data_IF_311494275531
#
_entry.id   IF_311494275531
#
_cell.length_a   1.000
_cell.length_b   1.000
_cell.length_c   1.000
_cell.angle_alpha   90.00
_cell.angle_beta   90.00
_cell.angle_gamma   90.00
#
_symmetry.space_group_name_H-M   'P 1'
#
loop_
_entity.id
_entity.type
_entity.pdbx_description
1 polymer ?
#
# COMPACT_ATOMS: atom_id res chain seq x y z
N UNK A 1 -5.67 10.77 -20.85
CA UNK A 1 -5.22 12.00 -19.90
C UNK A 1 -3.74 11.91 -20.48
N UNK A 2 -3.09 12.88 -21.10
CA UNK A 2 -1.83 12.93 -21.75
C UNK A 2 -0.98 12.65 -20.33
N UNK A 3 -0.03 11.99 -20.31
CA UNK A 3 1.23 11.26 -20.02
C UNK A 3 2.48 12.46 -19.67
N UNK A 4 2.31 12.89 -18.23
CA UNK A 4 3.04 13.41 -17.95
C UNK A 4 4.91 13.75 -18.35
N UNK A 5 5.33 13.41 -18.98
CA UNK A 5 6.49 13.65 -18.83
C UNK A 5 7.72 14.29 -18.28
N UNK A 6 8.26 12.98 -18.09
CA UNK A 6 9.49 14.02 -16.68
C UNK A 6 10.51 14.42 -17.51
N UNK A 7 11.04 15.58 -17.60
CA UNK A 7 12.23 16.27 -18.10
C UNK A 7 13.27 15.93 -16.96
N UNK A 8 14.81 15.54 -17.68
CA UNK A 8 15.39 15.49 -17.22
C UNK A 8 16.87 16.89 -17.44
N UNK A 9 17.68 17.24 -16.31
CA UNK A 9 18.21 18.12 -16.23
C UNK A 9 19.45 18.24 -16.97
N UNK A 10 20.37 18.67 -17.30
CA UNK A 10 21.61 18.78 -17.95
C UNK A 10 22.87 17.64 -16.56
N UNK A 11 22.36 17.77 -15.48
CA UNK A 11 23.27 17.43 -14.32
C UNK A 11 22.75 16.17 -14.49
N UNK A 12 20.97 16.15 -14.29
CA UNK A 12 20.46 14.61 -13.92
C UNK A 12 20.86 14.01 -15.25
N UNK A 13 21.44 14.04 -16.18
CA UNK A 13 21.16 13.49 -18.05
C UNK A 13 23.12 12.54 -17.00
N UNK A 14 23.63 13.43 -16.70
CA UNK A 14 25.29 13.37 -16.67
C UNK A 14 25.63 12.09 -15.88
N UNK A 15 24.46 12.26 -14.25
CA UNK A 15 24.33 11.48 -13.26
C UNK A 15 23.95 9.76 -13.84
N UNK A 16 23.12 10.08 -14.35
CA UNK A 16 22.18 8.84 -14.87
C UNK A 16 23.11 8.14 -15.77
N UNK A 17 23.62 8.81 -16.68
CA UNK A 17 24.48 8.00 -17.90
C UNK A 17 25.97 7.53 -17.07
N UNK A 18 26.61 8.46 -16.02
CA UNK A 18 27.54 7.75 -14.89
C UNK A 18 27.01 6.29 -14.54
N UNK A 19 25.76 6.20 -13.64
CA UNK A 19 25.19 5.27 -12.94
C UNK A 19 25.23 4.28 -14.23
N UNK A 20 24.77 4.36 -15.61
CA UNK A 20 24.57 3.18 -16.35
C UNK A 20 25.97 2.98 -16.66
N UNK A 21 27.14 3.62 -17.29
CA UNK A 21 28.23 3.52 -16.78
C UNK A 21 29.10 2.03 -15.61
N UNK A 22 28.68 2.25 -14.64
CA UNK A 22 29.12 1.36 -13.85
C UNK A 22 28.47 0.24 -13.74
N UNK A 23 27.29 0.08 -14.12
CA UNK A 23 26.22 -0.71 -13.76
C UNK A 23 26.71 -1.93 -14.87
N UNK A 24 27.05 -1.43 -16.09
CA UNK A 24 27.85 -2.02 -17.16
C UNK A 24 29.20 -2.31 -16.90
N UNK A 25 29.98 -1.79 -16.08
CA UNK A 25 31.03 -2.24 -15.98
C UNK A 25 30.92 -3.27 -14.87
N UNK A 26 30.39 -3.43 -14.01
CA UNK A 26 30.01 -4.64 -13.02
C UNK A 26 29.83 -5.73 -13.76
N UNK A 27 28.91 -5.67 -14.43
CA UNK A 27 28.38 -6.55 -15.85
C UNK A 27 29.27 -7.19 -16.73
N UNK A 28 30.60 -6.27 -16.88
CA UNK A 28 31.47 -7.17 -17.78
C UNK A 28 32.91 -7.31 -16.85
N UNK A 29 32.75 -7.16 -15.72
CA UNK A 29 33.78 -7.91 -14.65
C UNK A 29 34.54 -8.92 -14.84
N UNK A 30 35.75 -9.45 -15.14
CA UNK A 30 36.51 -10.37 -15.72
C UNK A 30 36.17 -11.61 -14.89
N UNK A 31 35.74 -11.64 -13.43
CA UNK A 31 35.07 -12.74 -12.74
C UNK A 31 33.41 -12.76 -12.80
N UNK A 32 32.80 -12.29 -14.05
CA UNK A 32 31.56 -12.47 -14.08
C UNK A 32 30.65 -11.90 -12.84
N UNK A 33 29.56 -11.75 -12.85
CA UNK A 33 28.04 -11.03 -12.05
C UNK A 33 28.04 -12.04 -11.19
N UNK A 34 28.18 -11.84 -9.62
CA UNK A 34 27.68 -13.35 -8.65
C UNK A 34 25.91 -13.24 -8.71
N UNK A 35 25.29 -11.86 -10.03
CA UNK A 35 23.93 -12.06 -10.22
C UNK A 35 23.38 -12.73 -10.92
N UNK A 36 21.80 -13.81 -10.96
CA UNK A 36 21.32 -14.48 -11.70
C UNK A 36 21.58 -13.30 -12.90
N UNK A 37 21.62 -13.57 -14.00
CA UNK A 37 21.41 -12.60 -15.46
C UNK A 37 19.69 -12.62 -15.91
N UNK A 38 18.95 -13.59 -15.57
CA UNK A 38 17.23 -13.11 -16.24
C UNK A 38 16.85 -12.29 -14.80
N UNK A 39 17.35 -12.57 -13.74
CA UNK A 39 17.21 -11.31 -12.53
C UNK A 39 17.62 -10.02 -12.61
N UNK A 40 18.76 -9.69 -13.21
CA UNK A 40 19.24 -8.61 -13.92
C UNK A 40 18.47 -8.01 -15.06
N UNK A 41 18.20 -9.08 -15.58
CA UNK A 41 17.46 -8.33 -17.29
C UNK A 41 15.79 -7.94 -16.56
N UNK A 42 15.16 -9.18 -16.17
CA UNK A 42 13.83 -8.67 -15.74
C UNK A 42 13.98 -7.18 -14.41
N UNK A 43 14.76 -6.98 -14.07
CA UNK A 43 14.67 -5.54 -13.19
C UNK A 43 15.20 -4.85 -13.49
N UNK A 44 16.28 -4.24 -14.35
CA UNK A 44 16.55 -3.49 -15.37
C UNK A 44 15.25 -3.11 -16.20
N UNK A 45 14.08 -4.14 -16.67
CA UNK A 45 13.46 -3.90 -17.57
C UNK A 45 12.22 -3.08 -16.98
N UNK A 46 12.04 -3.87 -15.31
CA UNK A 46 11.34 -2.89 -14.53
C UNK A 46 11.21 -1.38 -14.31
N UNK A 47 12.48 -1.20 -14.06
CA UNK A 47 13.07 0.10 -13.88
C UNK A 47 13.01 1.06 -14.89
N UNK A 48 13.07 0.66 -16.17
CA UNK A 48 13.04 1.08 -17.52
C UNK A 48 11.66 1.56 -17.79
N UNK A 49 10.51 0.65 -17.34
CA UNK A 49 9.33 0.83 -17.35
C UNK A 49 8.42 1.69 -16.31
N UNK A 50 9.46 1.87 -15.26
CA UNK A 50 8.75 3.09 -14.44
C UNK A 50 8.08 1.90 -12.95
N UNK A 51 8.41 0.54 -13.02
CA UNK A 51 7.94 -0.17 -12.31
C UNK A 51 8.92 -0.28 -11.14
N UNK A 52 9.14 0.69 -10.17
CA UNK A 52 9.66 0.57 -8.99
C UNK A 52 9.14 -0.11 -8.09
N UNK A 53 9.75 -1.87 -8.05
CA UNK A 53 9.09 -2.51 -7.16
C UNK A 53 10.12 -2.11 -6.02
N UNK A 54 10.04 -1.54 -5.20
CA UNK A 54 10.77 -1.38 -4.19
C UNK A 54 10.23 -3.01 -2.98
N UNK A 55 11.31 -3.51 -2.33
CA UNK A 55 11.08 -4.58 -1.59
C UNK A 55 10.56 -4.08 -0.45
N UNK A 56 8.79 -4.11 -0.26
CA UNK A 56 8.91 -3.91 1.03
C UNK A 56 8.45 -5.33 1.55
N UNK A 57 8.72 -5.51 3.03
CA UNK A 57 8.95 -6.89 3.70
C UNK A 57 7.37 -7.60 3.69
N UNK A 58 6.86 -8.32 2.90
CA UNK A 58 5.28 -8.60 2.84
C UNK A 58 5.50 -9.41 3.74
N UNK A 59 4.81 -9.28 4.55
CA UNK A 59 4.78 -10.58 6.13
C UNK A 59 3.50 -11.60 5.66
N UNK A 60 2.64 -11.55 4.81
CA UNK A 60 2.29 -12.75 4.30
C UNK A 60 2.85 -13.97 3.83
N UNK A 61 3.86 -13.73 3.26
CA UNK A 61 4.83 -14.57 2.66
C UNK A 61 4.50 -15.65 1.94
N UNK A 62 3.37 -15.97 1.11
CA UNK A 62 2.56 -16.81 0.88
C UNK A 62 1.74 -17.71 1.56
N UNK A 63 1.27 -17.25 2.58
CA UNK A 63 -0.38 -17.76 3.51
C UNK A 63 -1.08 -16.68 2.69
N UNK A 64 -1.86 -16.89 2.56
CA UNK A 64 -3.17 -16.52 1.46
C UNK A 64 -3.73 -15.69 2.51
N UNK A 65 -4.33 -14.29 2.53
CA UNK A 65 -4.94 -14.22 3.83
C UNK A 65 -6.75 -13.51 3.10
N UNK A 66 -7.40 -14.20 2.83
CA UNK A 66 -8.66 -13.97 2.45
C UNK A 66 -9.53 -12.90 2.86
N UNK A 67 -10.18 -12.12 2.41
CA UNK A 67 -11.63 -11.48 2.83
C UNK A 67 -12.81 -12.00 2.12
N UNK A 68 -13.56 -12.26 3.04
CA UNK A 68 -15.12 -13.04 2.21
C UNK A 68 -15.37 -11.94 1.46
N UNK A 69 -16.62 -12.35 0.78
CA UNK A 69 -17.85 -11.90 0.21
C UNK A 69 -17.88 -10.60 0.68
N UNK A 70 -18.55 -9.51 0.19
CA UNK A 70 -18.87 -8.61 1.05
C UNK A 70 -20.01 -8.12 -0.40
N UNK A 71 -21.43 -7.96 1.20
CA UNK A 71 -22.51 -7.39 0.09
C UNK A 71 -22.52 -5.39 -0.45
N UNK A 72 -21.55 -4.77 0.14
CA UNK A 72 -21.03 -3.27 0.00
C UNK A 72 -22.02 -2.88 1.15
N UNK A 73 -22.83 -2.98 1.93
CA UNK A 73 -24.22 -2.46 2.51
C UNK A 73 -22.91 -1.32 3.86
N UNK A 74 -22.08 -2.28 4.52
CA UNK A 74 -21.49 -2.10 5.44
C UNK A 74 -20.14 -0.69 5.60
N UNK A 75 -20.27 -0.17 5.91
CA UNK A 75 -19.42 1.45 6.29
C UNK A 75 -18.86 1.33 7.08
N UNK A 76 -17.58 1.70 7.68
CA UNK A 76 -16.90 1.77 8.70
C UNK A 76 -16.93 3.15 10.01
N UNK A 77 -18.10 4.19 9.49
CA UNK A 77 -18.46 5.13 10.27
C UNK A 77 -20.04 4.14 11.49
N UNK A 78 -20.00 3.52 10.50
CA UNK A 78 -21.18 2.73 11.59
C UNK A 78 -20.76 1.54 12.80
N UNK A 79 -19.49 1.01 12.21
CA UNK A 79 -18.81 -0.55 12.53
C UNK A 79 -18.45 -0.41 13.99
N UNK A 80 -19.44 0.42 15.11
CA UNK A 80 -19.24 -0.37 16.60
C UNK A 80 -18.69 -1.33 16.95
N UNK A 81 -19.59 -2.39 16.29
CA UNK A 81 -18.97 -3.81 16.92
C UNK A 81 -17.91 -4.11 16.73
N UNK A 82 -17.20 -3.79 15.55
CA UNK A 82 -15.61 -4.35 15.10
C UNK A 82 -14.86 -2.77 15.73
N UNK A 83 -14.97 -2.03 16.09
CA UNK A 83 -14.30 -0.30 16.74
C UNK A 83 -14.50 -0.28 17.76
N UNK A 84 -14.43 -0.83 19.10
CA UNK A 84 -15.17 0.03 20.25
C UNK A 84 -14.46 0.85 20.89
N UNK A 85 -13.03 0.68 20.67
CA UNK A 85 -12.34 2.03 21.14
C UNK A 85 -12.56 3.32 20.63
N UNK A 86 -13.02 3.18 19.45
CA UNK A 86 -14.16 4.35 18.60
C UNK A 86 -13.52 4.62 17.34
N UNK A 87 -14.91 5.22 16.74
CA UNK A 87 -14.64 5.52 15.21
C UNK A 87 -14.60 6.76 14.95
N UNK A 88 -13.59 7.63 13.93
CA UNK A 88 -13.37 8.82 13.89
C UNK A 88 -14.45 9.57 13.11
N UNK A 89 -15.25 10.85 14.25
CA UNK A 89 -16.29 11.88 13.47
C UNK A 89 -15.92 12.45 11.79
N UNK A 90 -14.46 12.16 11.23
CA UNK A 90 -14.21 12.73 10.25
C UNK A 90 -14.75 11.67 8.89
N UNK A 91 -14.89 10.46 9.14
CA UNK A 91 -15.70 9.56 8.08
C UNK A 91 -16.75 10.51 7.93
N UNK A 92 -17.84 10.95 8.45
CA UNK A 92 -19.30 11.54 8.35
C UNK A 92 -19.14 12.81 7.80
N UNK A 93 -17.90 13.44 8.51
CA UNK A 93 -17.62 15.44 8.15
C UNK A 93 -16.95 15.05 6.91
N UNK A 94 -16.39 14.91 6.40
CA UNK A 94 -15.97 14.13 4.92
C UNK A 94 -16.94 13.36 3.79
N UNK A 95 -18.03 13.05 4.38
CA UNK A 95 -18.65 12.16 3.47
C UNK A 95 -18.57 10.91 3.29
N UNK A 96 -17.60 10.01 3.76
CA UNK A 96 -17.15 8.81 3.66
C UNK A 96 -17.84 7.19 4.03
N UNK A 97 -18.63 8.13 4.87
CA UNK A 97 -19.94 7.12 5.09
C UNK A 97 -20.69 6.73 4.12
N UNK A 98 -20.33 6.50 2.82
CA UNK A 98 -21.13 5.92 1.91
C UNK A 98 -20.97 4.47 1.66
N UNK A 99 -22.21 3.61 1.55
CA UNK A 99 -22.48 2.26 0.77
C UNK A 99 -21.24 2.51 -0.35
N UNK A 100 -20.49 1.00 -0.02
CA UNK A 100 -19.74 0.80 -1.38
C UNK A 100 -20.66 -0.33 -2.44
N UNK A 101 -19.82 -0.75 -3.25
CA UNK A 101 -20.62 -2.08 -3.89
C UNK A 101 -19.79 -3.50 -3.32
N UNK A 102 -21.07 -4.56 -3.80
CA UNK A 102 -21.33 -5.66 -3.18
C UNK A 102 -19.08 -6.15 -4.06
N UNK A 103 -18.98 -7.23 -3.50
CA UNK A 103 -17.30 -7.80 -3.77
C UNK A 103 -17.37 -9.46 -3.93
N UNK A 104 -16.33 -9.86 -4.09
CA UNK A 104 -15.91 -11.04 -4.33
C UNK A 104 -15.29 -11.37 -2.76
N UNK A 105 -15.19 -12.66 -2.29
CA UNK A 105 -13.71 -12.97 -1.69
C UNK A 105 -12.13 -12.54 -2.60
N UNK A 106 -11.38 -11.78 -1.87
CA UNK A 106 -10.48 -11.15 -2.34
C UNK A 106 -9.03 -11.61 -1.10
N UNK A 107 -7.99 -12.38 -1.82
CA UNK A 107 -7.30 -12.11 -1.62
C UNK A 107 -6.32 -10.95 -1.03
N UNK A 108 -5.46 -10.71 -0.02
CA UNK A 108 -4.91 -9.36 0.40
C UNK A 108 -3.32 -10.15 1.02
N UNK A 109 -2.56 -8.78 0.58
CA UNK A 109 -1.10 -8.93 1.38
C UNK A 109 -1.03 -7.60 2.41
N UNK A 110 -0.02 -7.85 3.38
CA UNK A 110 0.17 -7.48 4.39
C UNK A 110 1.76 -7.56 4.02
N UNK A 111 1.94 -5.90 3.72
CA UNK A 111 3.46 -5.41 3.82
C UNK A 111 3.79 -4.42 5.21
N UNK A 112 4.86 -4.18 5.72
CA UNK A 112 5.50 -3.72 6.77
C UNK A 112 6.18 -2.44 5.91
N UNK A 113 6.28 -1.40 6.44
CA UNK A 113 7.22 0.02 5.65
C UNK A 113 8.32 -0.17 6.67
N UNK A 114 9.23 -0.53 5.80
CA UNK A 114 10.66 -0.48 6.01
C UNK A 114 11.19 0.66 5.70
N UNK A 115 11.02 1.92 4.82
CA UNK A 115 11.35 3.34 4.86
C UNK A 115 10.44 4.59 5.31
N UNK A 116 10.53 5.00 5.82
CA UNK A 116 9.82 6.76 6.12
C UNK A 116 8.85 7.06 4.90
N UNK A 117 8.31 6.90 4.97
CA UNK A 117 6.78 8.04 3.49
C UNK A 117 5.67 8.08 3.84
N UNK A 118 5.14 8.90 2.63
CA UNK A 118 3.76 9.56 2.72
C UNK A 118 2.49 8.27 2.06
N UNK A 119 1.54 9.04 2.17
CA UNK A 119 0.57 7.56 1.56
C UNK A 119 0.82 7.47 0.03
N UNK A 120 1.19 8.93 -0.54
CA UNK A 120 1.39 8.54 -1.95
C UNK A 120 2.36 7.50 -2.52
N UNK A 121 3.93 7.77 -1.37
CA UNK A 121 4.64 7.00 -1.41
C UNK A 121 4.36 5.43 -1.03
N UNK A 122 3.94 5.09 0.25
CA UNK A 122 3.52 4.03 0.03
C UNK A 122 2.94 3.12 -1.06
N UNK A 123 1.36 3.60 -0.98
CA UNK A 123 0.76 3.07 -1.85
C UNK A 123 1.17 3.26 -3.53
N UNK A 124 1.82 3.88 -4.08
CA UNK A 124 2.26 4.37 -5.50
C UNK A 124 3.27 3.73 -5.54
N UNK A 125 3.96 2.80 -4.48
CA UNK A 125 5.33 1.61 -4.60
C UNK A 125 4.72 0.31 -4.83
N UNK A 126 3.26 -0.21 -4.47
CA UNK A 126 2.61 -1.62 -4.87
C UNK A 126 2.41 -1.65 -6.22
N UNK A 127 1.68 -0.39 -6.87
CA UNK A 127 1.30 0.03 -8.18
C UNK A 127 1.03 1.37 -8.64
N UNK A 128 1.07 1.24 -9.87
CA UNK A 128 0.50 2.37 -10.71
C UNK A 128 -0.88 2.24 -10.52
N UNK A 129 -2.00 1.97 -10.45
CA UNK A 129 -3.11 1.56 -10.50
C UNK A 129 -3.97 2.09 -9.00
N UNK A 130 -4.00 3.36 -8.44
CA UNK A 130 -4.38 2.77 -6.72
C UNK A 130 -5.40 2.64 -6.99
N UNK A 131 -7.26 2.53 -7.91
CA UNK A 131 -8.07 1.82 -7.87
C UNK A 131 -7.74 0.54 -7.63
N UNK A 132 -6.61 -0.36 -8.03
CA UNK A 132 -6.87 -1.68 -7.89
C UNK A 132 -5.72 -2.64 -6.66
N UNK A 133 -5.56 -1.33 -6.17
CA UNK A 133 -5.29 -1.33 -4.04
C UNK A 133 -6.21 -0.87 -3.19
N UNK A 134 -7.05 -0.16 -3.68
CA UNK A 134 -8.40 -0.15 -3.20
C UNK A 134 -9.51 -1.43 -2.46
N UNK A 135 -9.65 -1.36 -0.70
CA UNK A 135 -10.28 -2.07 -0.79
C UNK A 135 -11.50 -1.27 -0.22
N UNK A 136 -13.19 -2.20 -0.06
CA UNK A 136 -14.24 -1.29 0.18
C UNK A 136 -14.01 -1.02 1.23
N UNK A 137 -15.27 -0.42 2.26
CA UNK A 137 -15.31 -0.22 3.52
C UNK A 137 -15.68 -1.85 4.16
N UNK A 138 -16.70 -1.85 3.99
CA UNK A 138 -17.20 -3.38 4.12
C UNK A 138 -16.12 -4.71 4.02
N UNK A 139 -15.13 -4.23 3.07
CA UNK A 139 -13.95 -5.77 3.19
C UNK A 139 -12.96 -5.46 4.30
N UNK A 140 -12.83 -4.07 4.24
CA UNK A 140 -11.85 -3.46 5.55
C UNK A 140 -12.31 -3.72 7.31
N UNK A 141 -13.61 -3.82 7.30
CA UNK A 141 -14.46 -4.05 8.42
C UNK A 141 -14.58 -5.28 8.36
N UNK A 142 -14.20 -6.27 7.42
CA UNK A 142 -14.77 -7.59 7.82
C UNK A 142 -12.68 -8.26 7.54
N UNK A 143 -11.97 -7.87 7.49
CA UNK A 143 -10.79 -7.67 7.57
C UNK A 143 -10.14 -7.73 8.95
N UNK A 144 -10.85 -6.14 9.56
CA UNK A 144 -10.29 -5.99 10.83
C UNK A 144 -10.84 -7.42 11.90
N UNK A 145 -11.77 -7.33 11.71
CA UNK A 145 -13.27 -8.83 12.21
C UNK A 145 -12.92 -10.08 12.20
N UNK A 146 -11.93 -10.64 11.23
CA UNK A 146 -11.86 -12.14 11.28
C UNK A 146 -9.82 -12.17 11.08
N UNK A 147 -9.31 -10.91 10.47
CA UNK A 147 -7.99 -11.58 10.57
C UNK A 147 -7.10 -9.86 11.70
N UNK A 148 -7.50 -10.49 12.68
CA UNK A 148 -7.26 -9.14 13.67
C UNK A 148 -6.02 -9.51 14.40
N UNK A 149 -4.90 -10.51 14.49
CA UNK A 149 -3.77 -10.91 14.38
C UNK A 149 -2.94 -10.66 13.23
N UNK A 150 -3.24 -9.87 12.10
CA UNK A 150 -2.74 -9.45 10.69
C UNK A 150 -2.44 -8.00 11.83
N UNK A 151 -3.12 -7.52 12.31
CA UNK A 151 -3.25 -5.71 12.34
C UNK A 151 -1.88 -5.62 13.42
N UNK A 152 -1.56 -4.44 13.00
CA UNK A 152 -0.29 -3.86 13.85
C UNK A 152 -0.63 -3.55 15.24
N UNK A 153 0.57 -4.68 16.18
CA UNK A 153 0.22 -4.19 18.07
C UNK A 153 0.92 -2.86 17.81
N UNK A 154 0.66 -2.73 19.50
CA UNK A 154 1.64 -1.59 20.26
C UNK A 154 1.05 -0.23 19.94
N UNK A 155 0.06 -0.20 19.53
CA UNK A 155 -0.94 0.92 19.18
C UNK A 155 -0.18 1.63 17.84
N UNK A 156 0.43 0.88 17.10
CA UNK A 156 0.91 1.41 15.49
C UNK A 156 -0.15 1.41 15.09
N UNK A 157 -0.16 1.74 13.62
CA UNK A 157 -1.06 1.72 12.48
C UNK A 157 -1.03 0.69 11.83
N UNK A 158 -2.59 0.32 11.36
CA UNK A 158 -2.79 -0.55 10.01
C UNK A 158 -3.35 0.53 9.03
N UNK A 159 -2.62 0.49 7.93
CA UNK A 159 -3.27 0.91 6.37
C UNK A 159 -3.88 0.47 5.53
N UNK A 160 -4.90 0.90 5.30
CA UNK A 160 -5.77 0.28 4.00
C UNK A 160 -6.42 1.50 3.36
N UNK A 161 -6.34 1.34 1.85
CA UNK A 161 -6.36 2.30 1.12
C UNK A 161 -7.76 2.39 0.32
N UNK A 162 -8.88 3.19 0.39
CA UNK A 162 -10.43 2.89 0.03
C UNK A 162 -10.35 4.32 -0.99
N UNK A 163 -11.51 4.17 -1.47
CA UNK A 163 -12.09 4.97 -2.44
C UNK A 163 -13.64 5.36 -2.25
N UNK A 164 -14.02 6.75 -2.18
CA UNK A 164 -15.19 7.35 -2.21
C UNK A 164 -15.21 8.17 -3.56
N UNK A 165 -16.91 8.29 -4.09
CA UNK A 165 -16.64 8.99 -5.20
C UNK A 165 -14.92 8.93 -6.51
N UNK A 166 -14.41 10.04 -7.06
CA UNK A 166 -13.31 10.07 -7.39
C UNK A 166 -12.18 10.31 -6.62
N UNK A 167 -12.23 10.38 -4.90
CA UNK A 167 -11.27 10.61 -3.96
C UNK A 167 -10.61 9.52 -3.17
N UNK A 168 -9.33 9.33 -3.05
CA UNK A 168 -8.79 8.15 -2.30
C UNK A 168 -8.78 8.87 -1.11
N UNK A 169 -9.04 7.99 0.14
CA UNK A 169 -8.60 7.95 1.66
C UNK A 169 -8.11 6.65 2.05
N UNK A 170 -7.50 7.07 3.23
CA UNK A 170 -6.56 5.73 3.85
C UNK A 170 -7.37 5.80 5.12
N UNK A 171 -7.68 4.44 5.26
CA UNK A 171 -8.36 4.18 6.78
C UNK A 171 -6.97 3.81 7.50
N UNK A 172 -7.29 4.09 9.11
CA UNK A 172 -5.79 4.01 9.91
C UNK A 172 -6.28 3.29 10.96
N UNK A 173 -6.14 2.04 11.60
CA UNK A 173 -6.77 1.06 12.56
C UNK A 173 -5.68 0.95 12.95
N UNK A 174 -6.15 1.59 14.27
CA UNK A 174 -5.44 1.10 15.71
C UNK A 174 -5.34 0.42 15.92
N UNK A 175 -4.55 -0.41 16.87
CA UNK A 175 -5.42 -1.53 18.36
C UNK A 175 -4.67 -1.04 19.33
N UNK A 176 -5.65 -1.31 20.53
CA UNK A 176 -5.54 -0.32 21.50
C UNK A 176 -6.14 -1.34 22.33
N UNK A 177 -5.82 -0.72 24.02
CA UNK A 177 -6.07 -1.81 25.38
C UNK A 177 -7.69 -1.34 25.28
N UNK A 178 -8.67 -0.93 24.65
CA UNK A 178 -9.97 -0.98 24.98
C UNK A 178 -10.32 -1.61 23.38
N UNK A 179 -9.80 -2.17 22.45
CA UNK A 179 -9.89 -2.88 21.08
C UNK A 179 -9.54 -1.64 20.07
N UNK A 180 -10.45 -1.94 19.04
CA UNK A 180 -9.51 -1.11 17.82
C UNK A 180 -10.81 0.02 17.54
N UNK A 181 -9.77 0.77 17.24
CA UNK A 181 -9.35 2.22 16.48
C UNK A 181 -9.89 2.36 15.26
N UNK A 182 -10.34 2.85 14.51
CA UNK A 182 -10.16 3.64 13.34
C UNK A 182 -10.72 5.06 13.23
N UNK A 183 -9.46 5.85 12.45
CA UNK A 183 -9.38 6.65 11.65
C UNK A 183 -9.82 6.68 10.32
N UNK A 184 -9.85 8.44 9.52
CA UNK A 184 -9.55 8.16 8.13
C UNK A 184 -8.49 9.54 7.84
N UNK A 185 -7.73 9.89 6.83
CA UNK A 185 -6.88 10.82 6.45
C UNK A 185 -7.00 10.49 5.07
N UNK A 186 -7.01 11.98 4.36
CA UNK A 186 -7.04 11.60 2.71
C UNK A 186 -5.92 10.95 2.02
N UNK A 187 -6.11 10.61 1.18
CA UNK A 187 -4.47 10.09 0.34
C UNK A 187 -3.94 11.42 0.35
N UNK A 188 -4.14 12.79 -0.48
CA UNK A 188 -3.07 13.60 0.02
C UNK A 188 -2.08 14.04 0.34
N UNK A 189 -2.46 13.50 2.10
CA UNK A 189 -1.44 14.23 2.91
C UNK A 189 -0.16 13.77 2.90
N UNK A 190 0.47 14.95 3.17
CA UNK A 190 2.13 14.79 3.07
C UNK A 190 2.42 14.15 4.28
N UNK A 191 1.99 13.83 5.33
CA UNK A 191 2.21 13.41 6.41
C UNK A 191 3.34 12.48 6.48
N UNK A 192 4.68 12.10 6.65
CA UNK A 192 5.57 11.40 6.55
C UNK A 192 5.24 9.94 7.67
N UNK A 193 5.41 8.68 7.36
CA UNK A 193 5.00 7.83 8.57
C UNK A 193 6.59 6.77 8.65
N UNK A 194 7.25 7.08 9.99
CA UNK A 194 8.13 6.82 10.50
C UNK A 194 8.51 5.45 9.98
N UNK A 195 9.03 4.52 9.77
CA UNK A 195 9.43 3.29 9.37
C UNK A 195 9.76 2.32 10.50
N UNK A 196 10.54 3.35 11.41
CA UNK A 196 10.55 2.55 12.96
C UNK A 196 9.55 2.54 14.00
N UNK A 197 8.53 2.45 13.17
CA UNK A 197 7.20 2.37 14.31
C UNK A 197 6.63 0.91 13.47
N UNK A 198 7.40 0.55 12.45
CA UNK A 198 6.92 -0.84 11.51
C UNK A 198 5.16 -0.93 10.66
N UNK A 199 4.93 0.29 10.48
CA UNK A 199 3.30 0.15 10.45
C UNK A 199 2.98 -1.28 9.21
N UNK A 200 1.78 -1.00 8.90
CA UNK A 200 1.32 -2.43 8.00
C UNK A 200 0.77 -1.65 7.03
N UNK A 201 0.50 -1.68 5.99
CA UNK A 201 -0.31 -1.66 4.94
C UNK A 201 -1.48 -2.97 4.19
N UNK A 202 -2.26 -2.93 4.18
CA UNK A 202 -3.16 -3.93 3.53
C UNK A 202 -3.50 -3.81 1.80
N UNK A 203 -3.06 -4.43 1.37
CA UNK A 203 -3.96 -4.31 -0.12
C UNK A 203 -4.46 -5.44 -0.76
N UNK A 204 -5.21 -5.40 -2.15
CA UNK A 204 -5.25 -6.64 -2.88
C UNK A 204 -4.16 -6.88 -3.53
N UNK A 205 -4.11 -8.57 -3.30
CA UNK A 205 -3.32 -9.63 -4.40
C UNK A 205 -4.04 -8.71 -5.81
N UNK A 206 -3.27 -8.31 -6.31
CA UNK A 206 -3.21 -8.25 -7.71
C UNK A 206 -3.08 -9.69 -8.99
N UNK A 207 -3.77 -10.60 -9.07
CA UNK A 207 -3.77 -11.37 -9.86
C UNK A 207 -3.33 -10.65 -11.60
N UNK A 208 -2.14 -11.33 -11.90
CA UNK A 208 -1.19 -11.27 -12.89
C UNK A 208 -1.90 -11.50 -14.47
#
# INVERSE_FOLDING_TARGET
MAEKKFTVSGEQRDDIDGQMLEIKHQLRLKGGCPIDPELVKVTLQKIVEGKFGIKENILSQGQTILIDACDGTETLADAKDVFPSGIDGDFEKWGTNKAGIATKEQAVDVHELVKDRTFAQMFGSLGTDLDKLCLTQAQIKNFCKQHANWLRQGGYVTFFLFKVGEEFFVARVFVRSGGLHVSVLRFGSSYVWHAGLLHRMVVPQLTA
#
